data_IF_482623285204
#
_entry.id   IF_482623285204
#
_cell.length_a   1.000
_cell.length_b   1.000
_cell.length_c   1.000
_cell.angle_alpha   90.00
_cell.angle_beta   90.00
_cell.angle_gamma   90.00
#
_symmetry.space_group_name_H-M   'P 1'
#
loop_
_entity.id
_entity.type
_entity.pdbx_description
1 polymer ?
#
# COMPACT_ATOMS: atom_id res chain seq x y z
N UNK A 1 -39.28 -30.88 -4.64
CA UNK A 1 -38.64 -29.89 -5.31
C UNK A 1 -37.75 -29.67 -4.26
N UNK A 2 -36.58 -29.91 -3.98
CA UNK A 2 -35.88 -30.14 -2.87
C UNK A 2 -35.21 -28.68 -3.34
N UNK A 3 -35.24 -27.79 -1.53
CA UNK A 3 -34.32 -26.18 -1.34
C UNK A 3 -32.99 -26.98 -1.18
N UNK A 4 -32.44 -26.82 -2.88
CA UNK A 4 -30.73 -26.81 -2.39
C UNK A 4 -30.44 -25.20 -2.32
N UNK A 5 -30.32 -24.71 -0.76
CA UNK A 5 -29.75 -23.43 -0.90
C UNK A 5 -28.14 -24.10 0.13
N UNK A 6 -27.20 -24.12 -0.68
CA UNK A 6 -26.01 -24.48 -0.47
C UNK A 6 -25.12 -23.14 -0.89
N UNK A 7 -25.64 -22.25 -0.01
CA UNK A 7 -24.42 -20.96 -0.27
C UNK A 7 -22.90 -21.25 0.75
N UNK A 8 -22.33 -21.37 -0.11
CA UNK A 8 -20.62 -21.65 0.15
C UNK A 8 -20.36 -20.63 1.07
N UNK A 9 -20.40 -20.51 2.92
CA UNK A 9 -20.02 -19.99 3.63
C UNK A 9 -18.07 -19.46 3.23
N UNK A 10 -17.86 -19.85 1.83
CA UNK A 10 -16.63 -19.59 1.78
C UNK A 10 -15.88 -18.67 1.10
N UNK A 11 -17.43 -17.59 0.31
CA UNK A 11 -17.01 -16.43 -0.38
C UNK A 11 -17.19 -14.74 0.80
N UNK A 12 -17.19 -15.25 1.65
CA UNK A 12 -16.82 -14.05 2.99
C UNK A 12 -15.91 -13.93 3.34
N UNK A 13 -14.60 -14.30 2.37
CA UNK A 13 -12.96 -14.18 2.71
C UNK A 13 -12.98 -12.39 2.22
N UNK A 14 -13.37 -11.85 3.23
CA UNK A 14 -13.16 -9.98 2.77
C UNK A 14 -12.50 -10.07 1.98
N UNK A 15 -12.94 -8.53 1.37
CA UNK A 15 -12.29 -8.10 0.16
C UNK A 15 -11.24 -7.27 0.90
N UNK A 16 -10.49 -7.49 1.66
CA UNK A 16 -9.17 -7.07 2.09
C UNK A 16 -8.25 -6.70 0.48
N UNK A 17 -8.50 -5.27 0.32
CA UNK A 17 -7.68 -4.83 -0.53
C UNK A 17 -6.28 -5.32 -0.44
N UNK A 18 -5.98 -6.56 -1.07
CA UNK A 18 -4.29 -6.91 -1.00
C UNK A 18 -3.38 -6.01 -1.73
N UNK A 19 -3.23 -4.92 -1.09
CA UNK A 19 -2.15 -3.87 -1.47
C UNK A 19 -0.22 -4.84 -1.97
N UNK A 20 -0.04 -4.73 -3.20
CA UNK A 20 0.80 -5.69 -3.51
C UNK A 20 2.08 -4.38 -3.93
N UNK A 21 2.72 -4.62 -3.41
CA UNK A 21 3.78 -3.68 -3.90
C UNK A 21 4.74 -3.39 -5.51
N UNK A 22 5.65 -3.14 -6.08
CA UNK A 22 5.96 -3.68 -7.18
C UNK A 22 6.68 -4.51 -7.45
N UNK A 23 7.18 -5.72 -6.54
CA UNK A 23 7.38 -7.25 -6.75
C UNK A 23 6.44 -8.45 -6.45
N UNK A 24 5.22 -7.28 -6.07
CA UNK A 24 4.52 -8.47 -6.21
C UNK A 24 3.94 -8.80 -4.45
N UNK A 25 4.88 -8.13 -3.84
CA UNK A 25 4.50 -9.16 -2.36
C UNK A 25 3.56 -8.34 -1.78
N UNK A 26 2.56 -8.95 -0.70
CA UNK A 26 1.57 -8.22 -0.28
C UNK A 26 2.08 -7.38 0.89
N UNK A 27 1.60 -6.11 1.10
CA UNK A 27 1.88 -5.39 2.20
C UNK A 27 0.99 -5.16 3.26
N UNK A 28 1.02 -4.81 4.79
CA UNK A 28 -0.10 -4.96 5.91
C UNK A 28 -0.07 -3.17 6.33
N UNK A 29 -0.79 -3.14 6.80
CA UNK A 29 -0.45 -2.14 7.78
C UNK A 29 0.72 -2.21 9.16
N UNK A 30 1.06 -1.43 9.05
CA UNK A 30 2.36 -1.00 10.41
C UNK A 30 3.64 -1.76 9.56
N UNK A 31 3.61 -2.12 8.27
CA UNK A 31 4.82 -2.66 7.70
C UNK A 31 5.97 -1.58 7.09
N UNK A 32 7.46 -1.65 6.76
CA UNK A 32 7.81 -0.74 6.17
C UNK A 32 8.39 -1.52 4.74
N UNK A 33 8.28 -0.39 4.17
CA UNK A 33 8.47 -0.04 2.44
C UNK A 33 10.19 0.52 2.21
N UNK A 34 10.52 0.49 1.10
CA UNK A 34 11.42 1.12 0.86
C UNK A 34 11.27 1.89 -0.76
N UNK A 35 11.37 3.33 -1.18
CA UNK A 35 10.58 3.78 -2.61
C UNK A 35 11.94 3.07 -3.93
N UNK A 36 11.73 2.92 -4.64
CA UNK A 36 12.36 2.13 -5.99
C UNK A 36 12.47 3.18 -6.80
N UNK A 37 11.63 4.26 -6.91
CA UNK A 37 12.31 5.02 -7.66
C UNK A 37 12.30 6.91 -6.72
N UNK A 38 12.48 7.34 -7.64
CA UNK A 38 13.00 9.21 -7.56
C UNK A 38 11.78 9.49 -7.54
N UNK A 39 10.61 10.24 -6.70
CA UNK A 39 9.76 10.45 -6.24
C UNK A 39 9.47 12.44 -6.41
N UNK A 40 9.33 13.25 -7.02
CA UNK A 40 9.55 14.42 -6.98
C UNK A 40 8.22 15.09 -6.10
N UNK A 41 8.05 15.52 -5.16
CA UNK A 41 7.06 15.99 -4.39
C UNK A 41 6.21 17.57 -5.07
N UNK A 42 4.88 17.49 -5.59
CA UNK A 42 5.11 18.84 -6.48
C UNK A 42 4.33 19.67 -4.81
N UNK A 43 4.49 20.76 -5.36
CA UNK A 43 5.07 22.09 -4.59
C UNK A 43 6.20 22.00 -3.26
N UNK A 44 6.99 21.45 -3.57
CA UNK A 44 8.67 21.61 -2.54
C UNK A 44 9.37 21.21 -3.41
N UNK A 45 10.50 21.99 -3.41
CA UNK A 45 12.02 21.53 -4.02
C UNK A 45 12.47 20.30 -3.62
N UNK A 46 11.79 19.54 -2.41
CA UNK A 46 12.71 18.44 -2.21
C UNK A 46 11.39 17.24 -2.63
N UNK A 47 13.06 16.02 -3.08
CA UNK A 47 12.07 14.56 -3.74
C UNK A 47 12.70 13.61 -2.94
N UNK A 48 12.03 12.59 -2.83
CA UNK A 48 11.88 11.30 -2.57
C UNK A 48 12.88 10.50 -2.96
N UNK A 49 14.10 10.46 -2.91
CA UNK A 49 15.03 9.38 -3.40
C UNK A 49 14.67 8.06 -3.24
N UNK A 50 15.06 7.40 -3.80
CA UNK A 50 15.18 6.00 -4.02
C UNK A 50 16.00 5.36 -2.79
N UNK A 51 15.85 4.73 -2.32
CA UNK A 51 16.04 3.79 -1.49
C UNK A 51 15.69 4.03 0.12
N UNK A 52 14.40 5.49 0.24
CA UNK A 52 13.91 6.39 1.08
C UNK A 52 12.75 5.04 2.15
N UNK A 53 13.25 4.59 3.46
CA UNK A 53 12.74 3.32 3.92
C UNK A 53 11.30 4.27 4.54
N UNK A 54 10.54 3.83 4.73
CA UNK A 54 9.25 4.28 5.35
C UNK A 54 8.62 3.22 5.84
N UNK A 55 8.33 3.75 7.32
CA UNK A 55 7.89 2.65 8.19
C UNK A 55 6.63 2.91 8.67
N UNK A 56 5.95 2.20 9.17
CA UNK A 56 4.19 1.99 9.88
C UNK A 56 3.75 2.94 8.79
N UNK A 57 3.31 1.85 7.63
CA UNK A 57 2.87 2.26 6.38
C UNK A 57 1.02 1.90 6.59
N UNK A 58 0.11 2.48 6.12
CA UNK A 58 -1.41 2.43 6.55
C UNK A 58 -1.49 2.18 5.19
N UNK A 59 -2.54 1.29 4.94
CA UNK A 59 -3.31 0.73 3.52
C UNK A 59 -4.49 1.26 3.98
N UNK A 60 -4.70 1.83 2.17
CA UNK A 60 -6.33 2.60 2.40
C UNK A 60 -6.91 2.46 0.62
N UNK A 61 -8.12 2.44 0.70
CA UNK A 61 -8.38 2.40 -0.47
C UNK A 61 -8.25 3.55 -1.54
N UNK A 62 -8.08 3.20 -2.96
CA UNK A 62 -8.12 4.18 -3.89
C UNK A 62 -6.71 4.23 -4.65
N UNK A 63 -6.62 5.41 -5.28
CA UNK A 63 -5.39 5.15 -6.37
C UNK A 63 -3.88 5.18 -5.68
N UNK A 64 -4.23 5.86 -4.36
CA UNK A 64 -2.89 6.33 -3.71
C UNK A 64 -3.39 5.40 -2.19
N UNK A 65 -2.91 3.89 -2.58
CA UNK A 65 -3.04 3.01 -1.09
C UNK A 65 -2.21 2.90 -0.52
N UNK A 66 -1.24 3.38 -0.44
CA UNK A 66 -0.14 3.64 0.72
C UNK A 66 -0.16 4.80 1.51
N UNK A 67 -0.93 5.08 2.54
CA UNK A 67 -0.39 6.18 3.90
C UNK A 67 0.73 5.86 4.41
N UNK A 68 1.73 6.90 4.51
CA UNK A 68 2.31 6.67 5.08
C UNK A 68 3.50 8.19 5.10
N UNK A 69 4.20 8.20 6.69
CA UNK A 69 4.87 9.39 7.43
C UNK A 69 6.59 9.40 6.86
N UNK A 70 6.68 10.08 6.43
CA UNK A 70 8.42 10.47 5.78
C UNK A 70 8.95 11.53 7.03
N UNK A 71 10.02 11.04 7.27
CA UNK A 71 10.81 11.52 8.38
C UNK A 71 11.21 13.43 7.44
N UNK A 72 10.90 14.40 8.00
CA UNK A 72 11.29 15.55 6.95
C UNK A 72 10.42 16.35 5.69
N UNK A 73 9.44 15.02 5.60
CA UNK A 73 8.59 15.23 4.62
C UNK A 73 6.83 15.62 4.99
N UNK A 74 6.74 14.89 6.00
CA UNK A 74 5.50 14.82 6.40
C UNK A 74 4.79 13.54 6.26
N UNK A 75 3.28 14.03 6.50
CA UNK A 75 2.43 12.40 6.34
C UNK A 75 2.29 13.11 4.52
N UNK A 76 2.40 11.64 3.52
CA UNK A 76 2.57 11.21 2.15
C UNK A 76 1.49 10.32 1.53
N UNK A 77 0.76 10.23 1.26
CA UNK A 77 0.46 9.12 0.08
C UNK A 77 1.09 8.30 -1.04
N UNK A 78 1.57 6.92 -1.49
CA UNK A 78 2.20 6.77 -2.24
C UNK A 78 1.41 5.81 -2.91
N UNK A 79 1.64 5.22 -3.91
CA UNK A 79 1.13 4.44 -4.89
C UNK A 79 1.90 3.31 -4.88
N UNK A 80 1.60 1.99 -4.71
CA UNK A 80 1.85 0.53 -4.20
C UNK A 80 3.02 -0.09 -5.14
N UNK A 81 2.92 0.57 -6.63
CA UNK A 81 3.49 -0.09 -7.68
C UNK A 81 5.21 0.78 -7.21
N UNK A 82 5.18 1.93 -6.91
CA UNK A 82 6.63 3.16 -6.46
C UNK A 82 8.00 2.55 -5.38
N UNK A 83 7.21 1.70 -4.75
CA UNK A 83 7.24 0.98 -2.95
C UNK A 83 7.57 -0.71 -3.11
N UNK A 84 8.53 -0.37 -2.64
CA UNK A 84 8.84 -2.31 -2.02
C UNK A 84 8.74 -2.85 -0.65
N UNK A 85 8.40 -3.57 -0.48
CA UNK A 85 8.78 -4.39 0.98
C UNK A 85 10.08 -4.04 1.21
N UNK A 86 10.23 -4.12 2.43
CA UNK A 86 11.56 -3.79 2.89
C UNK A 86 12.49 -4.43 3.94
#
# INVERSE_FOLDING_TARGET
>A
PECAYEFSAADLIDQEVVVKDANGNVLNDGDTVSVIKDLKIKGTSSAVKVGTKVKNIRLCDGDHNIDCKIPGHGAMKLKSEFVKKA
#
